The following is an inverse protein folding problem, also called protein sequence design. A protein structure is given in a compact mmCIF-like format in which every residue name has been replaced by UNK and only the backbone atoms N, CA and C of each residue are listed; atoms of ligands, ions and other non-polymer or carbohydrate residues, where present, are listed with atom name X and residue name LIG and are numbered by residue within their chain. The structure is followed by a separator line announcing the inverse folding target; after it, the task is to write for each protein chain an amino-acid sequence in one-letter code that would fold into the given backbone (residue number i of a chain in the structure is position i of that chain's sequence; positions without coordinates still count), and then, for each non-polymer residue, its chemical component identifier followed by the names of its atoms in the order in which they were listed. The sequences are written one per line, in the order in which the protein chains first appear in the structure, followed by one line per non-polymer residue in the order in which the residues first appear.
data_IF_741695904739
#
_entry.id   IF_741695904739
#
_cell.length_a   1.000
_cell.length_b   1.000
_cell.length_c   1.000
_cell.angle_alpha   90.00
_cell.angle_beta   90.00
_cell.angle_gamma   90.00
#
_symmetry.space_group_name_H-M   'P 1'
#
loop_
_entity.id
_entity.type
_entity.pdbx_description
1 polymer ?
#
# COMPACT_ATOMS: atom_id res chain seq x y z
N UNK A 1 37.29 29.82 7.16
CA UNK A 1 36.21 30.22 6.59
C UNK A 1 35.54 28.77 5.68
N UNK A 2 34.54 28.49 5.78
CA UNK A 2 34.42 27.47 5.98
C UNK A 2 33.42 26.53 4.91
N UNK A 3 34.07 24.90 5.08
CA UNK A 3 33.71 24.07 3.92
C UNK A 3 32.06 23.38 3.72
N UNK A 4 31.75 24.04 3.23
CA UNK A 4 30.06 23.39 2.83
C UNK A 4 29.74 22.09 2.68
N UNK A 5 30.29 20.89 3.61
CA UNK A 5 29.70 19.61 3.12
C UNK A 5 28.57 19.74 3.74
N UNK A 6 28.08 18.60 3.02
CA UNK A 6 26.45 17.94 3.23
C UNK A 6 25.42 18.77 4.03
N UNK A 7 24.48 19.51 3.20
CA UNK A 7 22.84 19.22 3.76
C UNK A 7 22.54 18.30 3.66
N UNK A 8 22.55 17.29 4.11
CA UNK A 8 21.58 16.18 4.74
C UNK A 8 20.23 16.61 4.94
N UNK A 9 19.44 16.05 3.81
CA UNK A 9 18.00 16.54 3.76
C UNK A 9 17.36 15.50 5.13
N UNK A 10 17.58 16.01 6.04
CA UNK A 10 16.22 15.40 7.27
C UNK A 10 15.33 15.44 6.73
N UNK A 11 14.58 14.65 5.90
CA UNK A 11 13.02 13.97 5.65
C UNK A 11 12.28 14.34 7.63
N UNK A 12 11.06 14.78 7.43
CA UNK A 12 10.08 14.68 8.71
C UNK A 12 10.44 13.42 9.65
N UNK A 13 10.98 13.24 10.96
CA UNK A 13 10.50 12.52 11.54
C UNK A 13 9.54 11.68 11.26
N UNK A 14 9.47 10.65 10.50
CA UNK A 14 8.00 9.79 10.60
C UNK A 14 8.32 8.81 11.86
N UNK A 15 7.45 8.35 12.05
CA UNK A 15 7.46 7.95 13.40
C UNK A 15 7.99 6.13 13.42
N UNK A 16 9.46 6.14 13.31
CA UNK A 16 9.66 4.40 13.11
C UNK A 16 9.51 3.76 14.50
N UNK A 17 9.01 2.57 14.48
CA UNK A 17 9.29 1.20 15.04
C UNK A 17 10.11 0.34 15.47
N UNK A 18 11.00 0.15 16.04
CA UNK A 18 12.50 -0.65 15.70
C UNK A 18 12.01 -2.39 16.32
N UNK A 19 11.58 -3.23 15.45
CA UNK A 19 11.31 -4.56 15.40
C UNK A 19 12.64 -5.51 14.99
N UNK A 20 12.16 -6.74 16.20
CA UNK A 20 13.26 -7.62 16.52
C UNK A 20 13.30 -8.84 15.65
N UNK A 21 14.07 -8.80 14.86
CA UNK A 21 13.92 -10.47 13.69
C UNK A 21 14.83 -11.13 14.01
N UNK A 22 14.64 -12.61 13.74
CA UNK A 22 15.84 -13.66 13.94
C UNK A 22 17.08 -13.55 13.18
N UNK A 23 18.30 -13.73 13.53
CA UNK A 23 19.57 -13.19 12.84
C UNK A 23 19.28 -13.97 11.55
N UNK A 24 18.39 -15.38 11.16
CA UNK A 24 18.62 -15.98 10.03
C UNK A 24 17.72 -15.59 8.87
N UNK A 25 17.08 -14.53 9.43
CA UNK A 25 16.11 -13.61 8.39
C UNK A 25 16.65 -12.33 8.29
N UNK A 26 17.21 -12.02 9.05
CA UNK A 26 17.86 -10.35 8.57
C UNK A 26 18.36 -10.56 7.66
N UNK A 27 19.35 -11.88 7.69
CA UNK A 27 20.11 -12.01 6.67
C UNK A 27 20.04 -12.27 5.25
N UNK A 28 18.59 -13.05 5.36
CA UNK A 28 18.13 -13.35 4.23
C UNK A 28 17.71 -11.73 2.77
N UNK A 29 17.19 -11.00 4.03
CA UNK A 29 16.62 -9.51 3.32
C UNK A 29 17.79 -9.06 3.24
N UNK A 30 18.83 -8.99 3.87
CA UNK A 30 19.77 -8.23 3.26
C UNK A 30 20.33 -9.06 2.18
N UNK A 31 20.69 -10.18 1.58
CA UNK A 31 21.29 -10.70 0.72
C UNK A 31 20.11 -10.45 -0.65
N UNK A 32 18.87 -10.32 -0.47
CA UNK A 32 18.06 -10.10 -0.85
C UNK A 32 17.86 -8.68 -1.76
N UNK A 33 18.15 -7.73 -0.76
CA UNK A 33 18.18 -6.35 -1.13
C UNK A 33 18.66 -6.34 -2.15
N UNK A 34 20.39 -6.23 -2.99
CA UNK A 34 20.70 -5.66 -4.12
C UNK A 34 20.07 -6.11 -5.17
N UNK A 35 18.98 -7.53 -4.82
CA UNK A 35 18.15 -7.76 -6.55
C UNK A 35 16.92 -6.89 -6.21
N UNK A 36 16.77 -5.88 -5.52
CA UNK A 36 15.64 -5.22 -5.39
C UNK A 36 15.79 -3.96 -6.06
N UNK A 37 15.38 -2.89 -6.09
CA UNK A 37 15.36 -1.38 -6.37
C UNK A 37 15.66 -0.53 -4.77
N UNK A 38 15.56 -1.17 -4.39
CA UNK A 38 15.14 -0.44 -2.38
C UNK A 38 16.53 -0.01 -2.15
N UNK A 39 17.11 1.03 -1.32
CA UNK A 39 18.65 1.17 -1.63
C UNK A 39 18.62 1.09 0.45
N UNK A 40 17.48 0.73 1.01
CA UNK A 40 17.61 0.56 2.42
C UNK A 40 16.92 -0.74 2.95
N UNK A 41 17.29 -1.34 3.69
CA UNK A 41 16.80 -2.69 4.45
C UNK A 41 15.15 -1.81 4.92
N UNK A 42 14.95 -0.91 5.52
CA UNK A 42 13.81 -0.35 6.05
C UNK A 42 12.37 -0.35 4.82
N UNK A 43 12.92 0.24 4.59
CA UNK A 43 11.96 0.59 3.05
C UNK A 43 11.93 -0.89 2.21
N UNK A 44 12.36 -1.88 2.08
CA UNK A 44 12.20 -3.14 1.73
C UNK A 44 11.48 -3.75 2.15
N UNK A 45 11.42 -4.04 3.54
CA UNK A 45 10.40 -4.21 4.40
C UNK A 45 9.29 -4.15 4.48
N UNK A 46 9.26 -2.52 4.59
CA UNK A 46 7.77 -2.01 4.70
C UNK A 46 7.12 -2.23 3.45
N UNK A 47 7.60 -2.41 2.19
CA UNK A 47 7.01 -2.55 1.08
C UNK A 47 6.31 -3.73 1.22
N UNK A 48 7.19 -4.40 1.36
CA UNK A 48 6.78 -5.99 1.51
C UNK A 48 5.73 -6.32 2.96
N UNK A 49 5.76 -5.93 3.59
CA UNK A 49 4.90 -5.92 4.75
C UNK A 49 3.36 -5.26 4.24
N UNK A 50 3.46 -4.10 4.18
CA UNK A 50 2.36 -3.57 2.96
C UNK A 50 1.53 -4.39 1.95
N UNK A 51 2.45 -5.19 1.28
CA UNK A 51 2.11 -5.89 -0.05
C UNK A 51 1.28 -7.34 0.82
N UNK A 52 1.57 -7.51 1.96
CA UNK A 52 1.14 -8.84 2.87
C UNK A 52 -0.23 -8.41 3.60
N UNK A 53 -0.25 -7.65 3.89
CA UNK A 53 -0.93 -6.47 4.95
C UNK A 53 -1.83 -6.35 3.84
N UNK A 54 -1.92 -5.69 2.84
CA UNK A 54 -3.12 -5.75 1.59
C UNK A 54 -3.45 -7.14 1.34
N UNK A 55 -2.51 -7.76 0.46
CA UNK A 55 -3.34 -9.33 0.52
C UNK A 55 -3.59 -9.75 1.67
N UNK A 56 -3.57 -9.71 3.02
CA UNK A 56 -4.72 -10.77 3.88
C UNK A 56 -5.53 -9.42 4.01
N UNK A 57 -5.81 -8.33 3.93
CA UNK A 57 -6.73 -7.33 4.62
C UNK A 57 -7.80 -7.15 3.09
N UNK A 58 -7.24 -7.55 1.64
CA UNK A 58 -8.05 -7.40 0.34
C UNK A 58 -8.82 -8.64 0.58
N UNK A 59 -8.90 -9.88 0.72
CA UNK A 59 -9.94 -10.59 1.22
C UNK A 59 -10.94 -9.77 2.39
N UNK A 60 -12.29 -9.81 1.88
CA UNK A 60 -12.73 -8.93 0.89
C UNK A 60 -13.19 -7.71 1.16
N UNK A 61 -11.89 -6.38 1.36
CA UNK A 61 -12.05 -5.60 1.66
C UNK A 61 -12.16 -4.14 0.52
N UNK A 62 -12.01 -5.10 -0.78
CA UNK A 62 -12.07 -4.22 -2.17
C UNK A 62 -13.95 -3.81 -1.85
N UNK A 63 -14.38 -4.62 -0.78
CA UNK A 63 -16.06 -3.84 -0.39
C UNK A 63 -16.10 -3.09 0.76
N UNK A 64 -15.11 -1.89 0.96
CA UNK A 64 -15.05 -1.24 2.16
C UNK A 64 -14.88 0.09 1.82
N UNK A 65 -13.36 0.53 0.97
CA UNK A 65 -13.11 1.91 0.96
C UNK A 65 -13.70 2.23 -0.38
N UNK A 66 -13.94 0.87 -1.55
CA UNK A 66 -14.80 1.62 -2.84
C UNK A 66 -16.08 1.65 -2.89
N UNK A 67 -16.89 1.01 -1.88
CA UNK A 67 -18.22 0.48 -2.18
C UNK A 67 -19.26 1.55 -1.09
N UNK A 68 -18.79 2.44 -0.29
CA UNK A 68 -19.32 3.44 0.51
C UNK A 68 -20.02 4.91 -0.44
N UNK A 69 -20.07 4.50 -1.39
CA UNK A 69 -19.89 5.38 -2.50
C UNK A 69 -20.88 4.84 -3.94
N UNK A 70 -20.64 3.16 -4.33
CA UNK A 70 -20.91 3.54 -5.81
C UNK A 70 -21.77 2.42 -6.32
N UNK A 71 -22.84 1.88 -4.90
CA UNK A 71 -23.69 1.42 -5.80
C UNK A 71 -24.79 0.90 -4.62
N UNK A 72 -25.32 1.91 -4.23
CA UNK A 72 -26.92 2.36 -3.54
C UNK A 72 -27.91 2.09 -4.34
N UNK A 73 -29.26 1.60 -3.64
CA UNK A 73 -30.25 0.62 -4.55
C UNK A 73 -30.82 1.78 -5.36
N UNK A 74 -30.21 2.84 -5.40
CA UNK A 74 -30.87 3.98 -6.04
C UNK A 74 -30.14 3.98 -7.38
N UNK A 75 -28.68 3.50 -7.44
CA UNK A 75 -28.29 3.45 -8.96
C UNK A 75 -29.08 2.11 -9.32
N UNK A 76 -29.18 1.26 -9.02
CA UNK A 76 -29.91 0.07 -9.24
C UNK A 76 -31.00 0.19 -10.02
N UNK A 77 -31.71 1.56 -9.31
CA UNK A 77 -33.43 1.61 -10.29
C UNK A 77 -33.03 2.76 -11.49
N UNK A 78 -32.44 3.31 -11.16
CA UNK A 78 -31.72 4.18 -12.15
C UNK A 78 -31.31 3.46 -13.37
N UNK A 79 -30.74 2.11 -13.44
CA UNK A 79 -30.22 0.98 -14.33
C UNK A 79 -31.35 0.09 -14.85
N UNK A 80 -32.28 0.00 -14.15
CA UNK A 80 -33.67 -0.37 -14.49
C UNK A 80 -34.46 0.12 -15.53
N UNK A 81 -34.28 2.01 -15.04
CA UNK A 81 -35.29 2.07 -15.42
C UNK A 81 -34.76 2.95 -17.20
N UNK A 82 -33.31 3.07 -17.40
CA UNK A 82 -32.88 2.74 -18.63
C UNK A 82 -32.74 1.64 -19.55
N UNK A 83 -32.58 0.79 -18.83
CA UNK A 83 -32.89 -0.21 -19.52
C UNK A 83 -34.49 -0.65 -19.70
N UNK A 84 -35.68 -0.15 -19.00
CA UNK A 84 -36.81 -0.86 -19.67
C UNK A 84 -36.90 0.56 -20.60
N UNK A 85 -36.63 1.63 -20.63
CA UNK A 85 -36.84 2.80 -21.97
C UNK A 85 -36.06 2.29 -23.10
N UNK A 86 -34.92 1.59 -22.77
CA UNK A 86 -34.09 1.02 -23.91
C UNK A 86 -34.64 -0.64 -24.78
N UNK A 87 -35.39 -0.72 -24.04
CA UNK A 87 -36.32 -2.32 -23.99
C UNK A 87 -35.70 -3.54 -24.36
N UNK A 88 -34.80 -3.54 -22.94
CA UNK A 88 -33.98 -4.43 -23.09
C UNK A 88 -34.62 -5.89 -21.87
N UNK A 89 -35.67 -4.92 -21.17
CA UNK A 89 -36.84 -5.68 -20.63
C UNK A 89 -37.95 -5.31 -20.99
#
# INVERSE_FOLDING_TARGET
MPNELTKQSSKPREESVTLSFPKPLAERIQKRLPKTEFALVDEYVAYVMEQILNELETEPVAAKEATENVFSKEDMETVEQRLRDLGYL
#
